data_IF_843580675636
#
_entry.id   IF_843580675636
#
_cell.length_a   1.000
_cell.length_b   1.000
_cell.length_c   1.000
_cell.angle_alpha   90.00
_cell.angle_beta   90.00
_cell.angle_gamma   90.00
#
_symmetry.space_group_name_H-M   'P 1'
#
loop_
_entity.id
_entity.type
_entity.pdbx_description
1 polymer ?
#
# COMPACT_ATOMS: atom_id res chain seq x y z
N UNK A 1 -11.45 11.73 27.89
CA UNK A 1 -12.29 10.92 26.39
C UNK A 1 -13.55 11.35 26.75
N UNK A 2 -14.15 11.72 25.49
CA UNK A 2 -15.49 11.84 25.36
C UNK A 2 -16.54 10.51 25.24
N UNK A 3 -17.47 10.23 25.99
CA UNK A 3 -17.88 8.72 25.27
C UNK A 3 -18.59 8.82 24.44
N UNK A 4 -17.84 7.74 23.20
CA UNK A 4 -18.33 7.76 22.00
C UNK A 4 -20.02 7.32 21.76
N UNK A 5 -21.18 7.71 22.40
CA UNK A 5 -22.44 7.80 22.39
C UNK A 5 -22.93 9.04 21.96
N UNK A 6 -22.34 9.78 21.42
CA UNK A 6 -22.37 11.37 20.85
C UNK A 6 -21.46 11.88 19.64
N UNK A 7 -20.85 10.74 19.26
CA UNK A 7 -20.10 11.39 17.82
C UNK A 7 -21.15 12.09 16.69
N UNK A 8 -20.83 12.92 15.79
CA UNK A 8 -21.98 13.15 14.95
C UNK A 8 -21.08 12.26 13.66
N UNK A 9 -21.73 11.98 12.47
CA UNK A 9 -21.78 11.34 11.51
C UNK A 9 -20.02 11.94 10.70
N UNK A 10 -20.00 13.43 11.01
CA UNK A 10 -18.55 13.68 10.50
C UNK A 10 -17.51 13.73 11.55
N UNK A 11 -17.73 13.97 12.62
CA UNK A 11 -16.62 13.12 13.92
C UNK A 11 -16.04 11.86 13.51
N UNK A 12 -17.03 10.73 13.34
CA UNK A 12 -16.69 9.47 12.99
C UNK A 12 -15.98 9.59 11.74
N UNK A 13 -16.66 10.41 10.78
CA UNK A 13 -15.92 10.01 9.56
C UNK A 13 -14.55 10.41 9.68
N UNK A 14 -14.00 11.74 10.52
CA UNK A 14 -12.74 12.01 10.57
C UNK A 14 -11.64 11.02 11.49
N UNK A 15 -12.52 10.59 12.50
CA UNK A 15 -11.74 9.72 13.74
C UNK A 15 -11.34 8.23 12.62
N UNK A 16 -12.36 7.57 11.25
CA UNK A 16 -11.98 6.87 11.16
C UNK A 16 -10.91 7.33 9.84
N UNK A 17 -10.76 8.24 9.28
CA UNK A 17 -9.62 8.55 8.55
C UNK A 17 -8.62 8.94 9.11
N UNK A 18 -8.50 9.57 10.42
CA UNK A 18 -7.16 9.85 11.42
C UNK A 18 -6.74 7.73 11.58
N UNK A 19 -7.78 6.83 12.01
CA UNK A 19 -7.13 5.78 12.32
C UNK A 19 -6.60 4.90 10.69
N UNK A 20 -6.91 5.28 9.78
CA UNK A 20 -6.63 4.78 8.67
C UNK A 20 -5.19 5.57 7.63
N UNK A 21 -4.65 6.44 8.56
CA UNK A 21 -3.01 7.20 8.91
C UNK A 21 -3.77 8.46 7.68
N UNK A 22 -5.18 8.69 7.30
CA UNK A 22 -4.77 10.10 6.31
C UNK A 22 -4.23 11.18 7.31
N UNK A 23 -3.60 11.57 6.25
CA UNK A 23 -2.92 13.24 6.68
C UNK A 23 -3.30 14.54 5.13
N UNK A 24 -4.02 15.07 5.82
CA UNK A 24 -4.45 16.15 4.71
C UNK A 24 -3.35 17.15 3.95
N UNK A 25 -2.25 16.48 4.56
CA UNK A 25 -0.83 17.68 3.88
C UNK A 25 -0.25 16.72 2.76
N UNK A 26 0.06 15.61 3.19
CA UNK A 26 0.12 14.88 1.97
C UNK A 26 -0.84 13.63 1.34
N UNK A 27 -2.26 13.46 1.41
CA UNK A 27 -3.28 13.08 0.89
C UNK A 27 -4.10 14.16 -0.34
N UNK A 28 -4.38 15.12 0.51
CA UNK A 28 -4.66 16.35 -0.16
C UNK A 28 -3.51 17.10 -1.03
N UNK A 29 -2.29 16.89 -1.40
CA UNK A 29 -0.75 18.06 -1.76
C UNK A 29 -1.58 18.49 -3.02
N UNK A 30 -2.19 17.44 -3.97
CA UNK A 30 -2.45 18.27 -5.20
C UNK A 30 -3.04 19.49 -5.54
N UNK A 31 -2.71 20.44 -6.23
CA UNK A 31 -2.91 21.52 -6.32
C UNK A 31 -4.69 21.88 -6.54
N UNK A 32 -5.32 20.89 -7.11
CA UNK A 32 -6.94 20.43 -7.03
C UNK A 32 -7.68 20.17 -6.17
N UNK A 33 -6.53 19.82 -4.59
CA UNK A 33 -7.38 19.72 -3.32
C UNK A 33 -6.91 21.14 -2.45
N UNK A 34 -6.37 21.88 -3.09
CA UNK A 34 -5.55 23.06 -2.13
C UNK A 34 -7.41 24.09 -1.28
N UNK A 35 -6.99 24.10 -0.28
CA UNK A 35 -8.09 24.86 0.85
C UNK A 35 -8.99 24.08 0.72
N UNK A 36 -8.95 22.91 0.63
CA UNK A 36 -10.04 22.09 1.46
C UNK A 36 -9.73 22.09 3.00
N UNK A 37 -10.70 22.50 3.59
CA UNK A 37 -10.84 22.03 4.98
C UNK A 37 -11.34 20.78 5.49
N UNK A 38 -10.33 20.29 6.52
CA UNK A 38 -11.05 18.76 6.70
C UNK A 38 -11.29 19.17 8.57
N UNK A 39 -12.61 19.97 8.79
CA UNK A 39 -13.26 19.68 10.12
C UNK A 39 -14.81 19.12 10.24
N UNK A 40 -15.12 19.78 11.29
CA UNK A 40 -16.65 19.53 11.39
C UNK A 40 -17.46 20.22 9.93
N UNK A 41 -17.44 21.10 9.54
CA UNK A 41 -18.04 21.64 8.13
C UNK A 41 -18.03 20.95 7.25
N UNK A 42 -17.11 19.83 6.91
CA UNK A 42 -17.12 19.14 5.81
C UNK A 42 -18.32 18.56 5.37
N UNK A 43 -18.62 18.51 4.48
CA UNK A 43 -19.83 18.24 3.86
C UNK A 43 -20.99 18.86 3.81
N UNK A 44 -20.50 20.84 4.16
CA UNK A 44 -21.90 21.56 4.69
C UNK A 44 -22.80 21.81 3.27
N UNK A 45 -24.23 21.83 3.31
CA UNK A 45 -24.79 21.92 2.33
C UNK A 45 -24.42 23.31 1.24
N UNK A 46 -23.93 24.26 2.30
CA UNK A 46 -23.76 25.48 1.11
C UNK A 46 -22.41 25.57 0.29
N UNK A 47 -22.02 24.73 0.58
CA UNK A 47 -20.51 24.23 -0.36
C UNK A 47 -20.27 23.24 -1.09
N UNK A 48 -21.03 23.29 -2.31
CA UNK A 48 -20.92 22.21 -3.17
C UNK A 48 -19.31 22.23 -4.10
N UNK A 49 -18.52 22.56 -4.10
CA UNK A 49 -17.34 22.90 -4.46
C UNK A 49 -16.12 22.11 -3.86
N UNK A 50 -16.86 22.66 -2.46
CA UNK A 50 -15.66 21.39 -1.08
C UNK A 50 -16.59 20.40 -1.17
N UNK A 51 -17.32 20.12 -1.44
CA UNK A 51 -17.69 19.09 -0.93
C UNK A 51 -17.22 17.97 -2.06
N UNK A 52 -17.54 18.60 -3.51
CA UNK A 52 -17.15 17.46 -4.81
C UNK A 52 -15.59 17.11 -4.28
N UNK A 53 -14.60 18.13 -4.00
CA UNK A 53 -13.07 18.30 -3.46
C UNK A 53 -12.72 17.32 -2.53
N UNK A 54 -13.59 17.06 -1.57
CA UNK A 54 -13.58 16.49 -0.11
C UNK A 54 -14.16 14.86 -0.73
N UNK A 55 -14.99 14.78 -1.43
CA UNK A 55 -15.49 13.70 -1.78
C UNK A 55 -14.40 12.90 -2.70
N UNK A 56 -13.86 13.47 -3.82
CA UNK A 56 -12.57 12.62 -4.50
C UNK A 56 -11.32 12.68 -3.80
N UNK A 57 -11.28 13.49 -3.38
CA UNK A 57 -9.76 13.04 -2.11
C UNK A 57 -10.21 12.11 -1.28
N UNK A 58 -10.96 12.00 -0.64
CA UNK A 58 -11.31 11.38 0.68
C UNK A 58 -11.98 9.79 -0.16
N UNK A 59 -12.74 9.63 -0.75
CA UNK A 59 -13.12 8.02 -1.50
C UNK A 59 -11.79 7.82 -2.48
N UNK A 60 -10.95 8.41 -2.96
CA UNK A 60 -9.95 7.93 -3.71
C UNK A 60 -8.91 6.89 -2.66
N UNK A 61 -8.89 8.17 -1.45
CA UNK A 61 -7.88 7.43 -0.25
C UNK A 61 -8.61 5.95 0.47
N UNK A 62 -10.13 6.27 0.48
CA UNK A 62 -10.82 5.17 1.08
C UNK A 62 -10.59 3.69 0.01
N UNK A 63 -11.08 3.88 -1.02
CA UNK A 63 -10.77 2.57 -1.89
C UNK A 63 -9.29 2.50 -2.12
N UNK A 64 -8.51 3.23 -2.15
CA UNK A 64 -6.98 2.30 -2.15
C UNK A 64 -6.92 2.05 -0.54
N UNK A 65 -7.83 1.73 0.27
CA UNK A 65 -7.81 1.34 1.29
C UNK A 65 -8.24 -0.38 1.58
N UNK A 66 -9.77 0.11 0.88
CA UNK A 66 -10.16 -1.44 0.29
C UNK A 66 -9.35 -2.64 -0.46
N UNK A 67 -9.00 -1.72 -1.59
CA UNK A 67 -8.53 -2.76 -2.79
C UNK A 67 -7.88 -2.02 -3.60
N UNK A 68 -5.76 -1.99 -3.06
CA UNK A 68 -5.28 -1.01 -3.98
C UNK A 68 -5.25 -1.41 -5.32
N UNK A 69 -5.37 -2.31 -5.77
CA UNK A 69 -4.94 -3.30 -7.46
C UNK A 69 -6.34 -2.80 -8.16
N UNK A 70 -7.71 -2.69 -7.96
CA UNK A 70 -8.92 -2.41 -8.19
C UNK A 70 -8.72 -1.08 -8.55
N UNK A 71 -8.78 0.03 -7.43
CA UNK A 71 -8.45 1.43 -7.57
C UNK A 71 -7.67 1.62 -8.52
N UNK A 72 -5.89 1.29 -8.31
CA UNK A 72 -5.79 1.26 -9.60
C UNK A 72 -5.91 1.41 -10.94
N UNK A 73 -6.93 0.45 -11.00
CA UNK A 73 -7.23 -0.32 -12.39
C UNK A 73 -8.54 0.61 -12.93
N UNK A 74 -9.72 0.81 -12.10
CA UNK A 74 -10.85 1.74 -11.84
C UNK A 74 -10.83 3.04 -12.38
N UNK A 75 -9.39 3.70 -11.70
CA UNK A 75 -9.85 4.42 -12.26
C UNK A 75 -8.18 5.59 -12.86
N UNK A 76 -7.75 4.60 -13.41
CA UNK A 76 -6.22 4.62 -14.14
C UNK A 76 -6.62 6.07 -15.33
N UNK A 77 -7.65 6.21 -15.78
CA UNK A 77 -8.07 7.34 -16.52
C UNK A 77 -8.45 8.58 -15.95
N UNK A 78 -9.10 8.65 -14.96
CA UNK A 78 -9.21 9.70 -14.34
C UNK A 78 -8.94 10.04 -12.79
N UNK A 79 -7.97 9.51 -12.06
CA UNK A 79 -6.93 9.52 -11.34
C UNK A 79 -5.27 10.18 -11.76
N UNK A 80 -4.71 11.05 -11.36
CA UNK A 80 -5.02 11.94 -10.38
C UNK A 80 -6.30 13.09 -11.23
N UNK A 81 -6.91 13.19 -10.56
CA UNK A 81 -8.03 14.35 -11.42
C UNK A 81 -7.10 15.89 -11.59
N UNK A 82 -7.36 16.20 -12.72
CA UNK A 82 -6.76 17.26 -13.37
C UNK A 82 -7.48 18.58 -13.33
N UNK A 83 -8.82 18.22 -13.56
CA UNK A 83 -10.13 19.28 -13.65
C UNK A 83 -11.32 18.57 -12.65
N UNK A 84 -11.79 19.66 -12.26
CA UNK A 84 -13.50 18.69 -11.41
C UNK A 84 -14.13 18.77 -12.19
N UNK A 85 -14.25 19.19 -13.74
CA UNK A 85 -15.11 19.38 -14.47
C UNK A 85 -15.43 18.13 -15.54
N UNK A 86 -13.89 17.61 -16.33
CA UNK A 86 -14.15 16.80 -17.01
C UNK A 86 -13.68 15.54 -16.39
N UNK A 87 -12.37 15.48 -16.37
CA UNK A 87 -11.51 14.44 -15.05
C UNK A 87 -12.22 13.96 -14.04
N UNK A 88 -12.52 14.93 -13.42
CA UNK A 88 -13.49 14.79 -11.91
C UNK A 88 -15.08 14.39 -12.17
N UNK A 89 -15.45 15.12 -12.61
CA UNK A 89 -16.90 14.52 -13.41
C UNK A 89 -16.96 12.42 -13.54
N UNK A 90 -15.91 12.35 -14.40
CA UNK A 90 -15.27 11.16 -14.62
C UNK A 90 -15.25 9.79 -13.52
N UNK A 91 -14.19 10.77 -12.78
CA UNK A 91 -14.23 10.21 -11.51
C UNK A 91 -15.31 9.84 -10.65
N UNK A 92 -15.98 10.78 -10.38
CA UNK A 92 -17.28 10.50 -9.68
C UNK A 92 -18.32 9.48 -10.40
N UNK A 93 -18.22 10.06 -11.37
CA UNK A 93 -18.74 8.53 -12.18
C UNK A 93 -18.50 7.20 -12.09
N UNK A 94 -16.82 6.83 -12.15
CA UNK A 94 -16.55 5.49 -11.60
C UNK A 94 -17.14 5.13 -10.10
N UNK A 95 -16.66 6.55 -9.08
CA UNK A 95 -17.17 6.24 -7.58
C UNK A 95 -18.21 5.51 -7.52
N UNK A 96 -19.05 6.57 -8.22
CA UNK A 96 -20.60 6.22 -8.26
C UNK A 96 -21.04 4.33 -8.12
N UNK A 97 -20.23 4.25 -9.67
CA UNK A 97 -21.00 2.82 -10.18
C UNK A 97 -20.24 1.60 -9.08
N UNK A 98 -19.21 2.19 -8.27
CA UNK A 98 -18.06 0.74 -7.57
C UNK A 98 -18.77 1.07 -6.15
N UNK A 99 -19.60 1.94 -5.58
CA UNK A 99 -20.20 2.26 -4.61
C UNK A 99 -21.36 1.52 -4.52
N UNK A 100 -21.99 1.64 -5.62
CA UNK A 100 -23.19 1.01 -6.20
C UNK A 100 -23.45 -0.87 -6.25
N UNK A 101 -22.00 -1.29 -6.71
CA UNK A 101 -21.21 -2.63 -6.89
C UNK A 101 -21.37 -2.89 -5.18
N UNK A 102 -20.59 -2.34 -4.29
CA UNK A 102 -20.90 -2.70 -2.98
C UNK A 102 -21.85 -2.47 -2.00
N UNK A 103 -22.54 -1.51 -2.46
CA UNK A 103 -24.34 -1.43 -1.72
C UNK A 103 -24.88 -3.22 -2.11
N UNK A 104 -25.06 -2.96 -3.66
CA UNK A 104 -25.87 -4.34 -3.71
C UNK A 104 -25.25 -5.24 -3.11
N UNK A 105 -24.08 -5.79 -2.94
CA UNK A 105 -22.78 -6.48 -2.28
C UNK A 105 -23.48 -6.86 -0.57
N UNK A 106 -24.43 -5.61 -0.12
CA UNK A 106 -24.74 -5.58 1.16
C UNK A 106 -23.15 -5.58 2.10
N UNK A 107 -22.27 -5.05 1.40
CA UNK A 107 -21.11 -4.07 2.31
C UNK A 107 -20.88 -2.69 2.92
N UNK A 108 -21.67 -2.07 2.26
CA UNK A 108 -22.00 -0.52 3.06
C UNK A 108 -22.68 -0.68 3.99
N UNK A 109 -22.80 -0.34 5.20
CA UNK A 109 -23.73 -0.41 6.93
C UNK A 109 -24.76 0.95 6.58
N UNK A 110 -25.63 0.70 6.93
CA UNK A 110 -26.35 1.36 6.87
C UNK A 110 -27.96 1.96 6.44
N UNK A 111 -29.04 2.61 6.51
CA UNK A 111 -29.16 2.69 5.04
C UNK A 111 -28.73 3.83 4.06
N UNK A 112 -27.67 4.08 3.51
CA UNK A 112 -27.16 4.23 2.50
C UNK A 112 -28.06 5.01 0.84
N UNK A 113 -28.46 5.56 0.70
CA UNK A 113 -29.08 5.78 -0.26
C UNK A 113 -28.20 6.52 -1.62
N UNK A 114 -28.25 5.64 -2.55
CA UNK A 114 -27.17 6.41 -3.62
C UNK A 114 -28.12 6.76 -4.95
N UNK A 115 -27.55 7.77 -5.15
CA UNK A 115 -28.61 8.21 -6.78
C UNK A 115 -27.68 8.75 -7.24
N UNK A 116 -27.31 8.87 -8.32
CA UNK A 116 -26.35 9.49 -9.86
C UNK A 116 -26.29 10.85 -9.32
N UNK A 117 -27.30 11.49 -9.47
CA UNK A 117 -27.36 12.64 -9.32
C UNK A 117 -26.63 13.71 -8.02
N UNK A 118 -26.93 12.70 -7.20
CA UNK A 118 -25.94 13.02 -5.69
C UNK A 118 -24.19 13.05 -6.18
N UNK A 119 -23.93 12.56 -7.05
CA UNK A 119 -22.31 12.35 -7.48
C UNK A 119 -21.92 13.61 -8.52
N UNK A 120 -23.14 13.57 -9.41
CA UNK A 120 -22.94 14.68 -10.63
C UNK A 120 -22.85 15.94 -9.97
N UNK A 121 -23.89 16.40 -8.67
CA UNK A 121 -24.20 17.67 -8.10
C UNK A 121 -23.41 17.90 -7.09
N UNK A 122 -22.94 16.94 -5.89
CA UNK A 122 -21.96 16.50 -4.58
C UNK A 122 -23.27 17.82 -3.67
N UNK A 123 -24.61 18.22 -3.87
CA UNK A 123 -25.38 19.30 -3.05
C UNK A 123 -25.42 18.99 -2.12
N UNK A 124 -26.33 17.58 -1.99
CA UNK A 124 -26.67 17.40 -0.44
C UNK A 124 -25.49 16.44 0.06
N UNK A 125 -24.75 17.49 1.10
CA UNK A 125 -23.95 17.27 1.67
C UNK A 125 -24.18 16.01 2.61
N UNK A 126 -25.29 15.68 3.41
CA UNK A 126 -25.94 14.96 5.04
C UNK A 126 -25.51 13.76 3.86
N UNK A 127 -26.46 13.48 3.04
CA UNK A 127 -26.05 11.36 2.51
C UNK A 127 -24.93 11.97 1.81
N UNK A 128 -24.06 12.45 1.27
CA UNK A 128 -22.50 12.28 0.76
C UNK A 128 -21.83 11.85 2.38
N UNK A 129 -22.02 12.59 3.33
CA UNK A 129 -21.29 12.32 4.83
C UNK A 129 -21.80 10.69 4.76
N UNK A 130 -23.07 10.54 5.18
CA UNK A 130 -23.58 9.06 5.56
C UNK A 130 -22.79 8.00 4.28
N UNK A 131 -22.91 8.46 3.14
CA UNK A 131 -21.98 7.33 2.24
C UNK A 131 -20.50 7.17 2.59
N UNK A 132 -19.95 8.14 3.19
CA UNK A 132 -18.72 8.07 2.97
C UNK A 132 -18.04 7.54 4.49
N UNK A 133 -19.12 8.06 5.52
CA UNK A 133 -19.13 7.39 7.03
C UNK A 133 -19.29 5.45 6.46
N UNK A 134 -19.67 5.29 5.66
CA UNK A 134 -20.23 4.02 5.80
C UNK A 134 -18.96 3.28 4.95
N UNK A 135 -18.20 3.78 3.76
CA UNK A 135 -17.24 3.32 2.65
C UNK A 135 -16.09 3.95 4.33
N UNK A 136 -15.73 4.95 4.85
CA UNK A 136 -14.60 4.60 6.01
C UNK A 136 -14.61 3.54 6.57
N UNK A 137 -16.07 3.32 7.39
CA UNK A 137 -15.84 2.02 8.29
C UNK A 137 -16.01 0.96 7.28
N UNK A 138 -16.18 0.07 6.47
CA UNK A 138 -15.74 -0.94 5.39
C UNK A 138 -14.13 -0.65 5.05
N UNK A 139 -13.61 0.38 5.17
CA UNK A 139 -12.54 0.22 4.70
C UNK A 139 -11.79 0.27 5.76
N UNK A 140 -11.57 0.70 7.30
CA UNK A 140 -11.18 0.19 8.19
C UNK A 140 -11.85 -0.95 8.55
N UNK A 141 -12.56 -1.54 8.39
CA UNK A 141 -12.53 -3.33 8.55
C UNK A 141 -12.06 -3.65 7.72
N UNK A 142 -11.79 -3.72 6.56
CA UNK A 142 -11.03 -4.21 5.72
C UNK A 142 -9.61 -3.80 5.76
N UNK A 143 -8.88 -3.10 6.48
CA UNK A 143 -7.75 -2.90 6.78
C UNK A 143 -7.44 -3.45 8.15
N UNK A 144 -8.21 -3.57 9.38
CA UNK A 144 -8.21 -4.61 10.45
C UNK A 144 -8.16 -5.56 10.08
N UNK A 145 -9.21 -6.63 9.38
CA UNK A 145 -9.50 -7.67 8.86
C UNK A 145 -8.28 -8.14 8.31
N UNK A 146 -7.27 -7.51 7.46
CA UNK A 146 -6.13 -7.70 6.90
C UNK A 146 -5.37 -7.95 7.63
N UNK A 147 -4.59 -6.89 8.17
CA UNK A 147 -3.29 -6.45 9.01
C UNK A 147 -3.62 -7.27 10.38
N UNK A 148 -4.35 -7.60 11.08
CA UNK A 148 -5.24 -8.50 12.10
C UNK A 148 -5.13 -10.05 11.29
N UNK A 149 -5.20 -10.59 10.63
CA UNK A 149 -5.60 -11.95 10.30
C UNK A 149 -4.80 -13.05 10.60
N UNK A 150 -4.96 -13.57 11.11
CA UNK A 150 -4.22 -15.06 11.74
C UNK A 150 -3.06 -15.49 10.50
N UNK A 151 -1.83 -15.97 10.99
CA UNK A 151 -1.04 -16.24 10.08
C UNK A 151 -1.76 -16.73 8.88
N UNK A 152 -2.80 -17.74 9.25
CA UNK A 152 -3.41 -18.41 8.31
C UNK A 152 -4.30 -17.56 6.99
N UNK A 153 -4.17 -16.18 7.15
CA UNK A 153 -4.91 -14.83 6.14
C UNK A 153 -6.76 -15.20 6.67
N UNK A 154 -6.56 -15.39 8.16
CA UNK A 154 -8.11 -15.54 8.41
C UNK A 154 -8.54 -14.38 9.08
N UNK A 155 -9.59 -13.35 8.50
CA UNK A 155 -9.68 -12.56 9.36
C UNK A 155 -10.51 -12.58 11.01
N UNK A 156 -9.89 -11.62 11.69
CA UNK A 156 -10.37 -11.75 13.19
C UNK A 156 -11.54 -11.27 12.90
N UNK A 157 -12.44 -11.61 13.10
CA UNK A 157 -14.19 -10.98 13.08
C UNK A 157 -14.30 -10.72 14.80
N UNK A 158 -14.18 -9.21 15.09
CA UNK A 158 -13.99 -8.78 16.02
C UNK A 158 -15.89 -8.57 16.70
N UNK A 159 -16.98 -8.89 15.87
CA UNK A 159 -18.51 -9.21 15.93
C UNK A 159 -18.51 -10.42 15.25
N UNK A 160 -18.92 -11.43 15.78
CA UNK A 160 -20.00 -12.57 15.34
C UNK A 160 -21.21 -11.77 14.66
N UNK A 161 -21.49 -12.00 13.17
CA UNK A 161 -22.80 -11.92 12.70
C UNK A 161 -24.15 -12.20 13.58
N UNK A 162 -24.89 -10.92 14.20
CA UNK A 162 -26.10 -11.40 14.76
C UNK A 162 -26.45 -12.37 15.69
N UNK A 163 -26.03 -11.84 16.90
CA UNK A 163 -26.75 -12.42 18.32
C UNK A 163 -27.24 -11.51 19.20
N UNK A 164 -28.41 -11.50 19.86
CA UNK A 164 -28.50 -10.52 21.04
C UNK A 164 -28.13 -11.42 22.37
N UNK A 165 -27.05 -10.72 22.25
CA UNK A 165 -25.98 -10.41 23.51
C UNK A 165 -26.25 -10.29 25.12
N UNK A 166 -26.87 -11.11 26.06
CA UNK A 166 -26.44 -10.69 27.25
C UNK A 166 -25.41 -10.02 27.86
N UNK A 167 -25.77 -9.59 28.84
CA UNK A 167 -24.15 -8.37 29.42
C UNK A 167 -23.48 -10.01 29.86
N UNK A 168 -23.87 -10.47 30.82
CA UNK A 168 -23.07 -11.59 31.05
C UNK A 168 -22.14 -12.55 29.67
N UNK A 169 -22.51 -12.36 28.74
CA UNK A 169 -21.85 -13.52 27.75
C UNK A 169 -20.80 -12.38 26.91
N UNK A 170 -20.36 -11.02 27.07
CA UNK A 170 -20.42 -9.84 26.86
C UNK A 170 -18.54 -10.16 27.76
N UNK A 171 -18.88 -10.44 28.82
CA UNK A 171 -17.13 -10.29 29.39
C UNK A 171 -16.55 -11.03 28.91
N UNK A 172 -17.08 -12.89 28.97
CA UNK A 172 -16.51 -13.61 28.23
C UNK A 172 -15.79 -13.52 27.22
N UNK A 173 -16.59 -13.49 26.09
CA UNK A 173 -15.97 -12.19 24.60
C UNK A 173 -14.97 -11.61 25.08
N UNK A 174 -15.11 -10.72 25.67
CA UNK A 174 -13.57 -9.51 25.96
C UNK A 174 -12.81 -10.59 26.68
N UNK A 175 -12.74 -11.31 27.49
CA UNK A 175 -11.40 -12.10 27.97
C UNK A 175 -11.13 -13.03 26.66
N UNK A 176 -12.01 -13.70 26.10
CA UNK A 176 -11.44 -14.40 24.51
C UNK A 176 -10.45 -13.33 23.40
N UNK A 177 -11.03 -12.31 23.30
CA UNK A 177 -10.31 -11.88 22.71
C UNK A 177 -9.23 -10.98 22.98
N UNK A 178 -8.98 -10.64 24.48
CA UNK A 178 -8.01 -10.13 25.14
C UNK A 178 -6.71 -11.10 24.97
N UNK A 179 -7.51 -12.34 25.19
CA UNK A 179 -6.57 -13.44 25.27
C UNK A 179 -5.68 -13.72 23.50
N UNK A 180 -6.50 -14.11 22.72
CA UNK A 180 -6.47 -13.58 21.35
C UNK A 180 -5.14 -12.43 21.05
N UNK A 181 -5.72 -11.12 21.48
CA UNK A 181 -4.87 -10.53 21.28
C UNK A 181 -3.27 -10.59 22.02
N UNK A 182 -3.62 -11.12 22.97
CA UNK A 182 -2.00 -11.61 23.70
C UNK A 182 -1.20 -12.57 23.11
N UNK A 183 -2.01 -13.29 22.49
CA UNK A 183 -1.28 -14.53 22.07
C UNK A 183 -0.83 -14.27 20.86
N UNK A 184 -1.35 -13.66 19.76
CA UNK A 184 -0.92 -12.41 18.73
C UNK A 184 0.20 -11.42 18.82
N UNK A 185 0.48 -10.79 19.71
CA UNK A 185 1.44 -10.08 20.19
C UNK A 185 2.62 -11.08 20.73
N UNK A 186 2.28 -12.54 21.08
CA UNK A 186 3.24 -12.96 21.35
C UNK A 186 3.89 -13.86 20.16
N UNK A 187 3.06 -14.25 19.16
CA UNK A 187 3.69 -14.34 17.98
C UNK A 187 4.11 -13.58 17.38
N UNK A 188 3.80 -12.64 17.10
CA UNK A 188 5.05 -11.27 16.54
C UNK A 188 5.79 -11.22 16.94
N UNK A 189 5.99 -11.28 18.17
CA UNK A 189 7.62 -10.97 19.09
C UNK A 189 8.28 -12.35 18.73
N UNK A 190 7.74 -13.84 18.61
CA UNK A 190 8.31 -14.55 18.38
C UNK A 190 8.90 -14.61 16.99
N UNK A 191 7.76 -14.39 15.54
CA UNK A 191 7.96 -14.73 14.27
C UNK A 191 9.63 -13.02 14.16
N UNK A 192 9.47 -11.62 14.89
CA UNK A 192 10.33 -11.45 14.73
C UNK A 192 11.62 -11.54 15.03
N UNK A 193 11.81 -12.03 16.38
CA UNK A 193 12.83 -12.87 17.11
C UNK A 193 13.52 -13.79 15.95
N UNK A 194 12.91 -14.52 15.74
CA UNK A 194 13.02 -16.08 14.28
C UNK A 194 13.91 -14.93 13.34
N UNK A 195 13.06 -14.01 12.50
CA UNK A 195 13.52 -13.09 11.55
C UNK A 195 15.30 -12.37 11.66
N UNK A 196 14.79 -11.93 13.06
CA UNK A 196 16.26 -11.39 13.36
C UNK A 196 17.50 -12.20 13.93
N UNK A 197 17.22 -13.37 13.54
CA UNK A 197 18.31 -14.54 14.31
C UNK A 197 18.35 -15.02 12.41
N UNK A 198 17.75 -15.49 12.01
CA UNK A 198 18.03 -15.67 10.52
C UNK A 198 18.30 -14.51 9.55
N UNK A 199 18.48 -13.04 9.92
CA UNK A 199 18.94 -11.96 8.96
C UNK A 199 20.53 -12.21 9.97
N UNK A 200 20.75 -12.11 10.94
CA UNK A 200 22.23 -12.66 11.47
C UNK A 200 23.27 -13.40 10.56
N UNK A 201 22.37 -14.64 10.84
CA UNK A 201 23.35 -15.75 10.10
C UNK A 201 23.42 -15.31 9.15
N UNK A 202 22.81 -14.95 7.99
CA UNK A 202 23.01 -14.48 6.72
C UNK A 202 24.01 -13.32 6.48
N UNK A 203 23.89 -12.54 7.30
CA UNK A 203 25.10 -11.91 7.61
C UNK A 203 26.23 -11.81 8.01
N UNK A 204 26.57 -13.05 8.93
CA UNK A 204 27.93 -13.50 8.81
C UNK A 204 27.80 -14.68 7.71
N UNK A 205 26.91 -15.40 6.82
CA UNK A 205 27.30 -16.33 5.52
C UNK A 205 27.74 -14.85 4.69
N UNK A 206 27.09 -14.03 4.59
CA UNK A 206 27.93 -12.75 3.63
C UNK A 206 29.11 -12.39 3.92
N UNK A 207 29.38 -12.00 5.05
CA UNK A 207 30.88 -11.78 5.74
C UNK A 207 31.95 -13.04 5.55
N UNK A 208 31.67 -13.71 5.72
CA UNK A 208 32.24 -15.09 4.84
C UNK A 208 32.80 -15.16 3.56
N UNK A 209 31.81 -15.19 2.75
CA UNK A 209 31.90 -15.07 1.68
C UNK A 209 32.66 -13.78 1.00
N UNK A 210 32.98 -12.66 1.96
CA UNK A 210 33.63 -11.39 1.21
C UNK A 210 35.11 -11.44 1.69
N UNK A 211 35.03 -11.93 2.88
CA UNK A 211 36.48 -12.76 3.32
C UNK A 211 37.10 -13.35 2.40
N UNK A 212 36.40 -14.82 1.94
CA UNK A 212 36.99 -15.43 0.93
C UNK A 212 37.40 -14.87 -0.27
N UNK A 213 36.56 -14.34 -0.47
CA UNK A 213 36.31 -13.29 -1.74
C UNK A 213 38.23 -12.26 -1.58
N UNK A 214 37.95 -12.03 -1.13
CA UNK A 214 39.35 -10.51 -0.38
C UNK A 214 40.52 -11.88 -0.19
N UNK A 215 40.43 -12.98 0.14
CA UNK A 215 41.70 -13.87 0.30
C UNK A 215 42.00 -14.23 -0.92
N UNK A 216 41.06 -14.35 -1.96
CA UNK A 216 41.18 -14.97 -3.35
C UNK A 216 42.16 -14.11 -4.40
N UNK A 217 41.62 -12.89 -4.28
CA UNK A 217 41.94 -11.86 -4.29
C UNK A 217 44.02 -11.35 -4.29
N UNK A 218 43.90 -11.40 -2.81
CA UNK A 218 45.77 -11.37 -2.80
C UNK A 218 46.26 -12.26 -3.29
N UNK A 219 46.04 -13.28 -3.41
CA UNK A 219 46.13 -14.39 -4.15
C UNK A 219 46.91 -14.56 -5.99
N UNK A 220 46.13 -13.55 -6.74
CA UNK A 220 46.43 -13.33 -7.90
C UNK A 220 47.40 -12.38 -7.87
N UNK A 221 48.73 -12.26 -8.31
CA UNK A 221 49.66 -11.86 -8.58
C UNK A 221 49.34 -11.16 -9.88
N UNK A 222 49.66 -10.19 -10.01
CA UNK A 222 49.02 -9.37 -11.47
C UNK A 222 50.13 -9.67 -12.62
N UNK A 223 49.36 -10.15 -13.86
CA UNK A 223 50.43 -10.23 -15.32
C UNK A 223 50.49 -8.94 -15.54
N UNK A 224 51.31 -8.16 -15.63
CA UNK A 224 51.75 -6.93 -16.12
C UNK A 224 50.75 -6.59 -17.33
N UNK A 225 49.49 -5.84 -17.46
CA UNK A 225 49.52 -5.83 -18.66
C UNK A 225 50.38 -5.54 -20.30
N UNK A 226 50.77 -6.37 -21.14
CA UNK A 226 51.64 -5.76 -22.33
C UNK A 226 51.23 -4.60 -22.48
N UNK A 227 52.03 -3.45 -23.15
CA UNK A 227 51.57 -2.24 -23.51
C UNK A 227 50.72 -2.15 -24.57
N UNK A 228 50.96 -3.65 -25.46
CA UNK A 228 50.45 -3.98 -26.97
C UNK A 228 48.97 -3.77 -26.04
N UNK A 229 48.14 -4.56 -25.48
CA UNK A 229 46.67 -4.70 -25.40
C UNK A 229 46.74 -3.80 -25.20
N UNK A 230 46.45 -2.75 -23.97
CA UNK A 230 46.09 -1.52 -23.99
C UNK A 230 45.96 -0.44 -25.38
N UNK A 231 47.06 -0.53 -26.00
CA UNK A 231 47.51 0.52 -27.46
C UNK A 231 45.94 -0.36 -27.85
N UNK A 232 46.16 -1.41 -28.54
CA UNK A 232 44.85 -2.29 -29.65
C UNK A 232 43.69 -1.53 -28.88
N UNK A 233 43.18 -1.87 -27.71
CA UNK A 233 41.88 -1.46 -26.96
C UNK A 233 41.64 0.50 -27.23
N UNK A 234 43.02 1.11 -27.28
CA UNK A 234 42.59 2.72 -27.34
C UNK A 234 42.20 2.80 -28.64
N UNK A 235 42.52 2.18 -29.74
CA UNK A 235 42.81 2.19 -31.22
C UNK A 235 41.41 2.12 -31.34
N UNK A 236 40.87 0.54 -30.20
CA UNK A 236 39.77 0.12 -30.83
C UNK A 236 38.50 1.11 -30.85
N UNK A 237 38.47 1.73 -29.22
CA UNK A 237 37.55 2.79 -28.98
C UNK A 237 37.94 3.90 -29.80
N UNK A 238 38.73 4.31 -30.05
CA UNK A 238 38.48 5.77 -31.27
C UNK A 238 38.04 5.28 -32.61
N UNK A 239 38.01 3.75 -33.21
CA UNK A 239 37.17 3.79 -34.44
C UNK A 239 35.71 3.94 -33.89
N UNK A 240 34.94 3.44 -32.71
CA UNK A 240 34.26 3.90 -32.54
C UNK A 240 32.93 5.01 -32.09
N UNK A 241 34.31 5.45 -32.09
CA UNK A 241 33.48 6.98 -32.08
C UNK A 241 34.25 8.19 -32.85
N UNK A 242 34.35 7.77 -33.98
CA UNK A 242 34.47 8.09 -35.46
C UNK A 242 33.65 7.55 -36.18
N UNK A 243 32.76 6.71 -36.07
CA UNK A 243 31.79 6.27 -36.94
C UNK A 243 30.37 6.60 -36.73
N UNK A 244 30.48 7.75 -36.74
CA UNK A 244 28.82 8.44 -36.98
C UNK A 244 27.79 8.38 -37.66
N UNK A 245 26.66 7.51 -37.42
CA UNK A 245 26.03 7.59 -38.74
C UNK A 245 24.26 7.89 -37.99
N UNK A 246 23.74 8.64 -37.81
CA UNK A 246 22.43 9.06 -36.96
C UNK A 246 21.44 7.97 -37.54
N UNK A 247 20.21 7.96 -36.98
CA UNK A 247 19.29 7.11 -36.86
C UNK A 247 18.02 7.32 -38.06
N UNK A 248 17.71 5.88 -38.60
CA UNK A 248 16.23 5.71 -39.36
C UNK A 248 15.70 4.54 -39.39
N UNK A 249 14.69 3.68 -38.91
CA UNK A 249 13.73 3.00 -39.74
C UNK A 249 14.61 1.66 -40.11
N UNK A 250 14.00 0.63 -39.52
CA UNK A 250 13.11 -0.46 -40.05
C UNK A 250 12.35 -1.67 -39.03
N UNK A 251 11.30 -1.79 -38.81
CA UNK A 251 10.55 -2.32 -38.10
C UNK A 251 10.87 -3.97 -38.73
N UNK A 252 10.19 -4.58 -37.65
CA UNK A 252 9.42 -6.21 -37.96
C UNK A 252 10.25 -7.38 -37.81
N UNK A 253 9.69 -8.01 -37.49
CA UNK A 253 9.87 -9.67 -37.16
C UNK A 253 10.68 -9.98 -35.82
N UNK A 254 10.79 -10.65 -35.60
CA UNK A 254 9.77 -12.38 -35.06
C UNK A 254 8.86 -12.18 -33.86
N UNK A 255 7.92 -13.42 -33.62
CA UNK A 255 7.18 -14.15 -33.00
C UNK A 255 8.08 -14.91 -32.53
N UNK A 256 8.30 -15.51 -31.80
CA UNK A 256 8.43 -16.74 -31.34
C UNK A 256 7.66 -17.55 -29.53
N UNK A 257 6.41 -17.07 -29.17
CA UNK A 257 5.96 -17.10 -28.06
C UNK A 257 6.11 -18.94 -28.20
N UNK A 258 6.78 -19.33 -27.06
CA UNK A 258 6.99 -20.64 -26.58
C UNK A 258 5.83 -21.26 -25.33
N UNK A 259 4.79 -22.15 -25.02
CA UNK A 259 3.81 -21.90 -23.99
C UNK A 259 4.67 -22.14 -22.84
N UNK A 260 4.02 -21.19 -22.03
CA UNK A 260 4.45 -21.48 -20.37
C UNK A 260 3.28 -22.62 -19.80
N UNK A 261 3.41 -23.24 -19.37
CA UNK A 261 2.64 -24.50 -18.88
C UNK A 261 1.80 -23.73 -17.48
N UNK A 262 0.86 -23.48 -17.47
CA UNK A 262 -0.38 -22.79 -16.50
C UNK A 262 -0.30 -24.00 -15.64
N UNK A 263 0.88 -23.66 -14.48
CA UNK A 263 0.43 -24.44 -13.02
C UNK A 263 -0.74 -23.97 -12.24
N UNK A 264 -1.45 -25.05 -12.00
CA UNK A 264 -2.35 -24.94 -10.88
C UNK A 264 -2.76 -24.15 -9.76
N UNK A 265 -3.84 -23.29 -9.76
CA UNK A 265 -4.23 -22.13 -8.76
C UNK A 265 -4.36 -22.41 -7.10
N UNK A 266 -3.60 -23.66 -6.87
CA UNK A 266 -4.20 -24.32 -5.64
C UNK A 266 -3.03 -24.26 -4.16
N UNK A 267 -2.09 -23.85 -4.47
CA UNK A 267 -0.67 -23.48 -3.14
C UNK A 267 0.18 -22.20 -3.16
N UNK A 268 -0.91 -21.02 -3.28
CA UNK A 268 0.10 -19.80 -2.67
C UNK A 268 -0.55 -19.19 -1.90
N UNK A 269 0.06 -19.55 -0.59
CA UNK A 269 0.02 -19.07 1.02
C UNK A 269 0.62 -17.45 0.79
N UNK A 270 -0.45 -16.85 1.58
CA UNK A 270 0.33 -15.62 1.52
C UNK A 270 1.77 -15.21 1.84
N UNK A 271 2.47 -14.78 1.45
CA UNK A 271 3.59 -14.34 1.80
C UNK A 271 3.63 -12.90 2.39
N UNK A 272 3.96 -12.76 3.55
CA UNK A 272 3.69 -11.25 4.28
C UNK A 272 4.87 -10.92 3.43
N UNK A 273 4.62 -9.38 2.68
CA UNK A 273 5.47 -8.97 2.22
C UNK A 273 5.65 -8.00 2.99
N UNK A 274 7.02 -7.98 3.41
CA UNK A 274 8.01 -7.17 3.86
C UNK A 274 8.32 -6.01 2.92
N UNK A 275 8.77 -5.08 2.72
CA UNK A 275 9.54 -4.04 1.46
C UNK A 275 10.43 -4.98 0.98
N UNK A 276 10.03 -5.21 -0.46
CA UNK A 276 10.91 -6.22 -1.28
C UNK A 276 12.23 -5.49 -1.21
N UNK A 277 13.05 -5.51 -0.71
CA UNK A 277 14.20 -4.86 -0.23
C UNK A 277 15.51 -5.69 -1.06
N UNK A 278 14.75 -6.54 -1.38
CA UNK A 278 16.19 -7.93 -2.09
C UNK A 278 15.22 -8.71 -3.03
N UNK A 279 15.35 -8.15 -4.23
CA UNK A 279 14.83 -8.87 -5.14
C UNK A 279 15.86 -9.53 -6.71
N UNK A 280 17.07 -7.87 -6.15
CA UNK A 280 18.12 -8.47 -7.33
C UNK A 280 18.95 -9.43 -7.33
N UNK A 281 19.39 -9.70 -7.82
CA UNK A 281 20.60 -11.13 -8.08
C UNK A 281 21.43 -10.10 -8.29
N UNK A 282 21.80 -9.27 -9.22
CA UNK A 282 22.75 -8.34 -9.19
C UNK A 282 23.57 -7.49 -8.68
N UNK A 283 23.15 -7.15 -7.38
CA UNK A 283 23.81 -6.17 -6.79
C UNK A 283 24.55 -6.50 -5.37
N UNK A 284 25.51 -5.90 -5.32
CA UNK A 284 27.11 -5.93 -4.54
C UNK A 284 26.42 -5.89 -2.92
N UNK A 285 27.13 -7.04 -2.91
CA UNK A 285 26.60 -7.96 -1.10
C UNK A 285 27.31 -6.69 -0.18
N UNK A 286 27.69 -5.69 -0.38
CA UNK A 286 28.31 -4.65 0.28
C UNK A 286 27.31 -3.79 1.01
N UNK A 287 26.15 -3.69 -0.24
CA UNK A 287 25.22 -3.03 -0.15
C UNK A 287 23.86 -2.85 0.35
N UNK A 288 23.40 -4.65 0.13
CA UNK A 288 22.71 -5.40 1.15
C UNK A 288 23.06 -5.23 2.13
N UNK A 289 24.51 -5.42 2.99
CA UNK A 289 24.69 -5.11 4.13
C UNK A 289 24.37 -4.46 4.78
N UNK A 290 24.85 -2.90 4.34
CA UNK A 290 24.18 -1.96 4.82
C UNK A 290 23.00 -1.02 4.98
N UNK A 291 22.39 -1.36 3.59
CA UNK A 291 20.66 -1.39 3.62
C UNK A 291 19.65 -2.13 4.83
N UNK A 292 20.03 -3.36 5.15
CA UNK A 292 20.08 -4.14 6.46
C UNK A 292 20.23 -3.82 7.85
N UNK A 293 21.64 -3.19 7.68
CA UNK A 293 21.78 -2.75 8.97
C UNK A 293 21.34 -1.55 9.43
N UNK A 294 21.24 -0.62 8.19
CA UNK A 294 20.15 0.62 8.44
C UNK A 294 18.63 0.64 9.03
N UNK A 295 18.43 -0.25 8.59
CA UNK A 295 16.76 -0.62 8.70
C UNK A 295 17.04 -1.46 10.02
N UNK A 296 17.73 -1.92 10.92
CA UNK A 296 17.37 -2.22 11.89
C UNK A 296 17.71 -1.63 12.77
N UNK A 297 18.61 -0.52 12.69
CA UNK A 297 19.10 0.57 13.63
C UNK A 297 17.98 1.53 13.07
N UNK A 298 17.40 2.10 12.18
CA UNK A 298 16.33 2.65 12.78
C UNK A 298 15.26 1.96 13.36
N UNK A 299 14.48 0.62 13.11
CA UNK A 299 14.19 -0.11 14.09
C UNK A 299 13.64 -0.19 15.42
N UNK A 300 14.85 -0.65 15.76
CA UNK A 300 16.03 -0.34 17.08
C UNK A 300 15.73 1.34 18.22
N UNK A 301 16.09 2.24 16.64
CA UNK A 301 15.90 3.75 17.37
C UNK A 301 14.28 4.21 17.48
N UNK A 302 13.65 3.41 17.15
CA UNK A 302 11.79 3.79 17.11
C UNK A 302 11.60 3.62 18.40
N UNK A 303 11.52 2.38 18.87
CA UNK A 303 11.63 1.00 19.78
C UNK A 303 12.13 1.90 21.28
N UNK A 304 13.31 2.14 21.01
CA UNK A 304 13.80 2.59 22.17
C UNK A 304 12.91 3.66 23.08
N UNK A 305 12.12 4.49 22.41
CA UNK A 305 12.14 5.67 22.26
C UNK A 305 10.58 5.74 23.15
N UNK A 306 9.53 4.73 23.33
CA UNK A 306 8.70 4.26 24.15
C UNK A 306 8.85 3.28 25.20
#
# INVERSE_FOLDING_TARGET
MKPYHNLSSIELLLDNLALLDFDPNHDASSPVFEKLIFDTTLFATSDHNNNRRAFECISYFLFTHLDRDQTQFRFALCWPIQDHSSTGRVYRMHSYHWLLELWEQRWLLGPVTLRRSLFETCADGAALTDIMVSLSVLALQTVIDRDLADPKGRPLRLLPASVDISIDSMEDNLDEAIQALAHYCKQQKDDFAAWTLRARDRVRGLQQRLDSERSKQSTIVAPKPTMKVIHERLVDLKRRQSGGRSPTTIALRANRATPVKVLSSKDRRPILTLPSLITSRDLDPAHDIQRIQSFVQRYVDTNRLS
#
